data_IF_686357134133
#
_entry.id   IF_686357134133
#
_cell.length_a   1.000
_cell.length_b   1.000
_cell.length_c   1.000
_cell.angle_alpha   90.00
_cell.angle_beta   90.00
_cell.angle_gamma   90.00
#
_symmetry.space_group_name_H-M   'P 1'
#
loop_
_entity.id
_entity.type
_entity.pdbx_description
1 polymer ?
#
# COMPACT_ATOMS: atom_id res chain seq x y z
N UNK A 1 20.05 75.24 13.82
CA UNK A 1 20.26 74.33 13.22
C UNK A 1 20.55 74.52 11.79
N UNK A 2 21.13 74.65 10.93
CA UNK A 2 21.03 74.72 9.60
C UNK A 2 20.68 73.76 8.73
N UNK A 3 19.88 73.91 7.38
CA UNK A 3 19.48 73.16 6.62
C UNK A 3 20.06 72.21 5.91
N UNK A 4 21.27 72.56 5.96
CA UNK A 4 22.73 71.20 5.52
C UNK A 4 22.74 70.25 6.53
N UNK A 5 22.45 70.52 7.51
CA UNK A 5 22.81 69.27 8.57
C UNK A 5 21.24 68.95 8.87
N UNK A 6 20.44 68.88 8.05
CA UNK A 6 19.38 67.94 8.12
C UNK A 6 19.32 67.04 6.73
N UNK A 7 19.70 68.04 5.93
CA UNK A 7 20.05 66.93 4.33
C UNK A 7 21.06 66.30 4.47
N UNK A 8 21.97 66.01 5.44
CA UNK A 8 22.71 64.90 5.68
C UNK A 8 22.05 63.99 6.44
N UNK A 9 21.69 64.23 7.04
CA UNK A 9 20.92 63.07 8.24
C UNK A 9 19.98 62.17 7.15
N UNK A 10 19.12 62.87 6.48
CA UNK A 10 18.22 62.36 5.47
C UNK A 10 18.98 61.65 4.52
N UNK A 11 20.18 62.17 4.37
CA UNK A 11 20.72 61.06 2.89
C UNK A 11 21.70 59.82 3.88
N UNK A 12 22.31 60.02 4.82
CA UNK A 12 22.53 59.07 5.51
C UNK A 12 21.52 57.88 6.05
N UNK A 13 20.30 58.37 6.58
CA UNK A 13 19.02 57.60 6.98
C UNK A 13 18.41 56.76 5.50
N UNK A 14 18.47 57.55 3.79
CA UNK A 14 18.57 56.73 2.45
C UNK A 14 19.76 55.84 2.67
N UNK A 15 20.59 55.95 2.58
CA UNK A 15 21.74 55.21 2.23
C UNK A 15 21.52 54.21 3.15
N UNK A 16 21.39 53.82 4.61
CA UNK A 16 21.13 52.37 5.34
C UNK A 16 19.89 52.13 5.03
N UNK A 17 18.56 52.95 4.71
CA UNK A 17 17.47 51.84 4.25
C UNK A 17 18.05 51.07 3.06
N UNK A 18 18.92 51.75 1.75
CA UNK A 18 19.18 51.14 0.77
C UNK A 18 20.19 49.91 0.90
N UNK A 19 20.88 49.89 1.98
CA UNK A 19 21.69 49.04 2.99
C UNK A 19 20.78 47.80 2.96
N UNK A 20 19.79 48.24 4.10
CA UNK A 20 18.75 47.30 4.36
C UNK A 20 17.76 46.47 3.71
N UNK A 21 17.64 47.83 2.49
CA UNK A 21 16.90 46.69 1.14
C UNK A 21 17.90 45.61 0.47
N UNK A 22 19.23 45.72 0.22
CA UNK A 22 20.22 45.03 -0.47
C UNK A 22 20.22 43.68 0.21
N UNK A 23 20.51 44.17 1.92
CA UNK A 23 20.97 42.71 2.50
C UNK A 23 19.12 41.65 2.60
N UNK A 24 18.06 42.81 2.61
CA UNK A 24 16.84 41.95 2.37
C UNK A 24 16.78 41.38 0.99
N UNK A 25 17.38 41.19 -0.33
CA UNK A 25 17.22 41.25 -0.87
C UNK A 25 18.26 39.96 -1.44
N UNK A 26 19.36 40.28 -0.73
CA UNK A 26 20.75 39.00 -0.50
C UNK A 26 19.84 38.20 -0.41
N UNK A 27 19.49 38.30 1.62
CA UNK A 27 18.45 37.10 2.34
C UNK A 27 17.51 36.18 1.94
N UNK A 28 16.65 37.13 0.68
CA UNK A 28 15.53 36.44 -0.26
C UNK A 28 16.08 35.45 -1.13
N UNK A 29 17.08 36.23 -1.59
CA UNK A 29 17.69 35.66 -2.71
C UNK A 29 18.22 34.12 -2.64
N UNK A 30 18.64 34.15 -1.03
CA UNK A 30 19.64 32.73 -0.60
C UNK A 30 18.46 31.81 -0.61
N UNK A 31 17.54 32.51 0.37
CA UNK A 31 16.27 31.71 1.01
C UNK A 31 15.35 30.94 -0.76
N UNK A 32 15.44 31.64 -2.08
CA UNK A 32 14.88 30.94 -3.14
C UNK A 32 16.10 29.93 -3.42
N UNK A 33 17.14 30.09 -3.27
CA UNK A 33 18.35 28.81 -3.90
C UNK A 33 18.09 27.70 -2.97
N UNK A 34 18.01 27.80 -1.60
CA UNK A 34 17.96 27.16 -0.43
C UNK A 34 16.59 26.06 -0.98
N UNK A 35 15.39 26.58 -1.68
CA UNK A 35 14.35 26.01 -1.73
C UNK A 35 14.41 25.21 -3.40
N UNK A 36 14.85 25.69 -4.00
CA UNK A 36 15.52 25.33 -5.13
C UNK A 36 15.76 23.91 -4.91
N UNK A 37 17.08 24.08 -4.08
CA UNK A 37 17.96 22.70 -4.02
C UNK A 37 17.17 21.38 -3.14
N UNK A 38 16.47 21.82 -2.27
CA UNK A 38 15.27 21.19 -1.73
C UNK A 38 14.05 20.57 -2.65
N UNK A 39 13.98 21.76 -3.62
CA UNK A 39 13.12 20.97 -5.24
C UNK A 39 13.35 19.90 -5.73
N UNK A 40 14.83 20.15 -6.31
CA UNK A 40 15.22 19.14 -7.15
C UNK A 40 15.64 17.55 -6.72
N UNK A 41 15.92 17.87 -5.12
CA UNK A 41 16.17 16.73 -4.07
C UNK A 41 14.57 15.98 -4.08
N UNK A 42 13.85 16.73 -4.07
CA UNK A 42 12.42 16.05 -4.20
C UNK A 42 12.03 15.63 -5.49
N UNK A 43 12.29 16.42 -5.96
CA UNK A 43 11.67 15.82 -7.68
C UNK A 43 12.62 14.46 -8.13
N UNK A 44 13.40 14.05 -7.48
CA UNK A 44 14.27 12.59 -7.65
C UNK A 44 14.08 11.14 -6.61
N UNK A 45 13.71 12.51 -5.10
CA UNK A 45 13.52 11.05 -4.33
C UNK A 45 11.71 10.71 -3.84
N UNK A 46 10.97 11.48 -4.19
CA UNK A 46 9.47 11.26 -4.65
C UNK A 46 9.03 10.30 -5.24
N UNK A 47 9.55 10.43 -6.59
CA UNK A 47 9.20 9.47 -7.72
C UNK A 47 9.97 8.23 -7.77
N UNK A 48 11.44 8.10 -6.74
CA UNK A 48 11.92 6.76 -6.49
C UNK A 48 11.24 6.01 -5.24
N UNK A 49 10.74 7.01 -4.14
CA UNK A 49 9.94 6.30 -3.47
C UNK A 49 8.64 6.33 -3.62
N UNK A 50 7.51 6.43 -4.46
CA UNK A 50 6.16 6.19 -4.55
C UNK A 50 6.33 4.80 -5.80
N UNK A 51 7.56 4.45 -6.58
CA UNK A 51 7.80 3.68 -7.73
C UNK A 51 8.25 2.13 -6.79
N UNK A 52 9.22 2.42 -5.33
CA UNK A 52 9.36 1.62 -4.71
C UNK A 52 8.37 0.71 -4.33
N UNK A 53 7.32 1.90 -3.22
CA UNK A 53 6.13 1.49 -2.66
C UNK A 53 5.33 0.74 -3.49
N UNK A 54 5.03 0.97 -4.67
CA UNK A 54 4.29 0.81 -5.80
C UNK A 54 4.97 -0.83 -6.16
N UNK A 55 6.13 -1.42 -6.15
CA UNK A 55 7.04 -2.61 -6.62
C UNK A 55 6.23 -3.56 -5.22
N UNK A 56 7.03 -2.67 -4.00
CA UNK A 56 6.77 -3.52 -2.74
C UNK A 56 5.48 -4.04 -2.80
N UNK A 57 4.36 -2.90 -2.76
CA UNK A 57 2.75 -3.29 -2.70
C UNK A 57 2.40 -4.37 -3.99
N UNK A 58 3.36 -4.60 -5.08
CA UNK A 58 2.60 -5.81 -6.17
C UNK A 58 2.99 -7.16 -5.60
N UNK A 59 4.59 -6.92 -5.23
CA UNK A 59 5.34 -8.05 -4.67
C UNK A 59 4.24 -8.42 -3.53
N UNK A 60 3.55 -7.70 -2.27
CA UNK A 60 3.13 -8.20 -1.50
C UNK A 60 1.57 -8.60 -1.92
N UNK A 61 0.84 -8.36 -2.66
CA UNK A 61 -0.47 -8.76 -3.89
C UNK A 61 -0.27 -9.97 -4.06
N UNK A 62 1.18 -10.38 -4.97
CA UNK A 62 1.65 -11.78 -5.54
C UNK A 62 1.91 -12.63 -4.00
N UNK A 63 2.30 -12.19 -3.34
CA UNK A 63 3.10 -12.99 -1.89
C UNK A 63 2.04 -13.63 -1.14
N UNK A 64 0.48 -13.02 -0.75
CA UNK A 64 -0.48 -12.90 -0.66
C UNK A 64 -1.41 -14.02 -1.65
N UNK A 65 -1.21 -13.68 -2.87
CA UNK A 65 -2.43 -14.85 -3.96
C UNK A 65 -1.31 -16.21 -3.54
N UNK A 66 0.03 -16.01 -3.68
CA UNK A 66 0.11 -17.08 -3.40
C UNK A 66 -0.01 -17.88 -2.41
N UNK A 67 0.41 -17.39 -1.52
CA UNK A 67 -0.36 -17.91 -0.01
C UNK A 67 -1.69 -18.39 0.20
N UNK A 68 -2.37 -18.05 -0.29
CA UNK A 68 -3.86 -18.21 -0.59
C UNK A 68 -3.73 -19.51 -1.31
N UNK A 69 -3.55 -19.85 -2.59
CA UNK A 69 -3.35 -20.96 -3.55
C UNK A 69 -2.80 -22.16 -2.82
N UNK A 70 -1.70 -21.91 -2.04
CA UNK A 70 -1.17 -23.00 -1.40
C UNK A 70 -2.22 -23.53 0.07
N UNK A 71 -2.77 -22.27 0.32
CA UNK A 71 -3.59 -23.05 1.89
C UNK A 71 -5.07 -23.80 1.32
N UNK A 72 -5.34 -23.22 -0.15
CA UNK A 72 -6.61 -24.07 -0.93
C UNK A 72 -6.01 -25.56 -1.40
N UNK A 73 -4.77 -25.29 -1.72
CA UNK A 73 -3.99 -26.91 -2.14
C UNK A 73 -4.34 -27.41 -1.03
N UNK A 74 -3.52 -27.28 0.08
CA UNK A 74 -3.15 -28.03 1.73
C UNK A 74 -4.64 -28.01 2.45
N UNK A 75 -5.93 -27.39 2.17
CA UNK A 75 -7.17 -28.05 2.28
C UNK A 75 -8.25 -29.31 1.50
N UNK A 76 -7.60 -28.92 0.11
CA UNK A 76 -7.98 -30.51 -0.26
C UNK A 76 -7.10 -31.25 -0.43
N UNK A 77 -5.72 -31.32 0.07
CA UNK A 77 -4.73 -32.56 0.46
C UNK A 77 -5.00 -33.03 1.81
N UNK A 78 -5.85 -31.88 2.88
CA UNK A 78 -6.39 -32.43 4.17
C UNK A 78 -8.16 -33.24 3.68
N UNK A 79 -8.32 -33.16 2.86
CA UNK A 79 -9.75 -33.45 3.27
C UNK A 79 -9.70 -35.12 2.20
N UNK A 80 -8.25 -35.25 1.44
CA UNK A 80 -8.04 -36.59 0.86
C UNK A 80 -7.25 -37.33 1.69
N UNK A 81 -6.52 -36.55 2.50
CA UNK A 81 -6.08 -37.34 4.09
C UNK A 81 -7.32 -37.67 5.32
N UNK A 82 -8.53 -36.51 5.23
CA UNK A 82 -9.88 -37.25 5.95
C UNK A 82 -10.74 -38.50 5.35
N UNK A 83 -10.56 -38.77 3.93
CA UNK A 83 -11.01 -39.98 3.40
C UNK A 83 -10.05 -40.73 3.92
N UNK A 84 -8.79 -40.85 4.12
CA UNK A 84 -7.92 -42.18 3.94
C UNK A 84 -8.06 -42.34 5.90
N UNK A 85 -8.23 -41.34 6.58
CA UNK A 85 -8.61 -41.49 8.14
C UNK A 85 -9.71 -42.95 8.18
N UNK A 86 -10.98 -42.09 7.21
CA UNK A 86 -12.24 -42.83 7.54
C UNK A 86 -12.18 -43.93 6.80
N UNK A 87 -11.30 -44.21 5.74
CA UNK A 87 -10.98 -45.91 5.57
C UNK A 87 -10.31 -46.91 6.49
N UNK A 88 -9.10 -46.13 7.41
CA UNK A 88 -8.50 -46.63 8.63
C UNK A 88 -9.42 -46.95 9.41
N UNK A 89 -10.59 -46.19 9.56
CA UNK A 89 -11.02 -46.00 10.78
C UNK A 89 -12.25 -47.79 10.62
N UNK A 90 -12.91 -47.93 9.22
CA UNK A 90 -13.65 -49.12 8.80
C UNK A 90 -12.71 -50.13 8.98
N UNK A 91 -11.15 -50.17 8.59
CA UNK A 91 -10.49 -50.71 8.64
C UNK A 91 -10.67 -51.84 10.11
N UNK A 92 -9.81 -50.85 10.98
CA UNK A 92 -9.81 -50.72 12.82
C UNK A 92 -10.91 -51.81 12.86
N UNK A 93 -12.55 -51.43 12.63
CA UNK A 93 -13.46 -52.14 12.91
C UNK A 93 -13.52 -53.63 12.92
N UNK A 94 -12.66 -54.18 11.67
CA UNK A 94 -12.80 -55.34 11.12
C UNK A 94 -11.71 -55.90 12.13
N UNK A 95 -10.86 -55.75 12.30
CA UNK A 95 -9.77 -56.39 13.42
C UNK A 95 -10.41 -57.25 14.63
N UNK A 96 -9.75 -58.12 15.42
CA UNK A 96 -9.98 -58.71 16.90
C UNK A 96 -10.08 -57.49 17.35
N UNK A 97 -10.52 -58.15 19.12
CA UNK A 97 -11.16 -56.99 19.34
C UNK A 97 -9.83 -56.19 20.42
N UNK A 98 -8.61 -56.66 20.89
CA UNK A 98 -7.48 -56.62 21.12
C UNK A 98 -6.84 -55.37 20.17
N UNK A 99 -6.99 -55.55 19.01
CA UNK A 99 -6.15 -54.81 17.99
C UNK A 99 -7.04 -53.69 17.77
N UNK A 100 -8.39 -53.94 17.64
CA UNK A 100 -9.55 -52.66 17.09
C UNK A 100 -9.51 -51.88 18.01
N UNK A 101 -9.39 -51.73 19.84
CA UNK A 101 -8.94 -51.08 20.88
C UNK A 101 -7.99 -49.85 20.62
N UNK A 102 -7.21 -50.69 20.06
CA UNK A 102 -5.80 -49.51 19.94
C UNK A 102 -5.56 -48.63 18.64
N UNK A 103 -6.26 -49.39 17.39
CA UNK A 103 -6.21 -48.69 16.08
C UNK A 103 -7.26 -47.82 16.09
N UNK A 104 -8.68 -48.24 16.96
CA UNK A 104 -9.41 -46.90 17.09
C UNK A 104 -9.18 -46.07 17.74
N UNK A 105 -8.53 -46.04 18.79
CA UNK A 105 -7.53 -45.40 19.66
C UNK A 105 -6.73 -44.06 18.78
N UNK A 106 -6.01 -44.73 17.64
CA UNK A 106 -5.10 -44.34 17.30
C UNK A 106 -5.77 -43.10 15.50
N UNK A 107 -6.78 -43.93 15.21
CA UNK A 107 -7.39 -42.98 14.02
C UNK A 107 -8.27 -41.79 14.95
N UNK A 108 -8.87 -42.37 16.02
CA UNK A 108 -9.65 -40.89 16.16
C UNK A 108 -8.53 -39.87 16.71
N UNK A 109 -7.38 -40.21 17.52
CA UNK A 109 -6.37 -38.88 17.36
C UNK A 109 -6.26 -38.26 15.89
N UNK A 110 -6.01 -39.47 14.73
CA UNK A 110 -5.61 -38.91 13.82
C UNK A 110 -6.66 -38.14 12.88
N UNK A 111 -7.96 -38.33 13.46
CA UNK A 111 -9.19 -37.91 13.22
C UNK A 111 -9.21 -36.46 13.65
N UNK A 112 -8.95 -36.36 15.06
CA UNK A 112 -8.82 -35.05 15.88
C UNK A 112 -7.52 -34.04 14.97
N UNK A 113 -6.26 -34.70 14.83
CA UNK A 113 -5.80 -33.77 14.30
C UNK A 113 -6.14 -33.34 12.50
N UNK A 114 -6.77 -33.98 12.22
CA UNK A 114 -6.94 -33.47 10.66
C UNK A 114 -8.22 -32.25 10.32
N UNK A 115 -9.02 -32.73 11.46
CA UNK A 115 -9.86 -31.38 11.92
C UNK A 115 -9.52 -30.48 12.33
N UNK A 116 -8.39 -30.46 13.45
CA UNK A 116 -7.65 -29.03 13.82
C UNK A 116 -6.91 -28.35 13.14
N UNK A 117 -6.30 -29.36 12.19
CA UNK A 117 -5.53 -28.57 10.79
C UNK A 117 -6.36 -27.69 9.72
N UNK A 118 -7.69 -28.79 9.54
CA UNK A 118 -8.52 -27.84 8.65
C UNK A 118 -9.12 -26.75 9.12
N UNK A 119 -9.36 -26.22 10.37
CA UNK A 119 -9.68 -25.56 11.56
C UNK A 119 -8.87 -24.54 11.45
N UNK A 120 -7.47 -24.72 11.06
CA UNK A 120 -5.66 -23.92 11.53
C UNK A 120 -6.05 -23.33 9.83
N UNK A 121 -5.99 -24.26 8.96
CA UNK A 121 -6.21 -23.50 7.04
C UNK A 121 -6.74 -22.45 6.66
N UNK A 122 -8.12 -22.75 7.58
CA UNK A 122 -9.13 -21.77 7.29
C UNK A 122 -8.98 -20.64 7.70
N UNK A 123 -8.58 -20.53 9.19
CA UNK A 123 -8.53 -19.42 9.90
C UNK A 123 -7.38 -18.56 9.32
N UNK A 124 -6.50 -19.20 8.89
CA UNK A 124 -5.30 -18.47 7.62
C UNK A 124 -5.39 -17.95 6.32
N UNK A 125 -6.97 -18.92 5.73
CA UNK A 125 -7.09 -18.02 4.56
C UNK A 125 -8.23 -16.92 5.27
N UNK A 126 -8.85 -17.09 5.89
CA UNK A 126 -9.56 -15.56 6.50
C UNK A 126 -8.49 -14.72 6.93
N UNK A 127 -7.69 -14.89 7.48
CA UNK A 127 -6.60 -13.88 8.18
C UNK A 127 -5.65 -13.09 7.04
N UNK A 128 -5.54 -13.87 6.07
CA UNK A 128 -4.71 -13.23 4.29
C UNK A 128 -5.62 -12.98 3.75
N UNK A 129 -6.57 -12.49 3.70
CA UNK A 129 -7.58 -11.94 2.67
C UNK A 129 -7.66 -10.26 3.09
N UNK A 130 -7.07 -10.33 4.62
CA UNK A 130 -7.13 -9.12 4.92
C UNK A 130 -6.19 -7.84 4.46
N UNK A 131 -5.03 -8.81 3.68
CA UNK A 131 -4.13 -8.06 2.74
C UNK A 131 -4.80 -7.46 1.64
N UNK A 132 -5.68 -8.00 0.85
CA UNK A 132 -6.52 -6.84 0.07
C UNK A 132 -6.53 -5.18 0.53
N UNK A 133 -7.16 -4.98 2.26
CA UNK A 133 -7.51 -3.86 2.63
C UNK A 133 -6.16 -3.57 2.37
N UNK A 134 -5.06 -3.83 3.02
CA UNK A 134 -3.62 -3.27 3.54
C UNK A 134 -3.28 -2.70 1.89
N UNK A 135 -3.05 -3.43 0.73
CA UNK A 135 -2.97 -2.96 -0.29
C UNK A 135 -3.81 -1.79 -0.72
N UNK A 136 -4.93 -1.72 -0.84
CA UNK A 136 -5.47 -0.37 -1.06
C UNK A 136 -5.40 0.08 0.10
N UNK A 137 -4.69 0.17 1.44
CA UNK A 137 -4.49 1.36 1.83
C UNK A 137 -3.10 2.06 1.71
N UNK A 138 -2.13 1.15 0.92
CA UNK A 138 -1.07 1.07 0.30
C UNK A 138 -0.75 2.29 -0.86
N UNK A 139 -1.75 1.50 -1.34
CA UNK A 139 -2.25 2.25 -2.90
C UNK A 139 -2.59 3.63 -2.75
N UNK A 140 -3.66 3.71 -1.58
CA UNK A 140 -3.72 5.57 -1.17
C UNK A 140 -2.46 6.52 -0.98
N UNK A 141 -1.88 6.11 -0.16
CA UNK A 141 -0.71 6.49 0.39
C UNK A 141 0.16 6.73 -0.58
N UNK A 142 0.56 5.97 -1.60
CA UNK A 142 1.12 5.94 -3.50
C UNK A 142 0.60 6.90 -4.03
N UNK A 143 -0.59 7.29 -4.01
CA UNK A 143 -1.39 8.07 -5.08
C UNK A 143 -1.65 9.61 -4.06
N UNK A 144 -1.27 9.71 -3.21
CA UNK A 144 -1.67 10.71 -1.94
C UNK A 144 0.20 11.24 -2.35
N UNK A 145 0.94 10.43 -2.51
CA UNK A 145 2.62 11.05 -2.52
C UNK A 145 2.96 11.74 -4.01
N UNK A 146 1.99 11.17 -4.79
CA UNK A 146 2.11 11.81 -6.23
C UNK A 146 1.60 13.11 -6.62
N UNK A 147 0.59 13.30 -5.33
CA UNK A 147 -0.49 13.78 -5.29
C UNK A 147 0.79 15.54 -5.20
N UNK A 148 1.62 15.16 -3.88
CA UNK A 148 2.53 15.95 -3.11
C UNK A 148 3.40 16.41 -4.20
N UNK A 149 3.46 15.28 -4.74
CA UNK A 149 5.00 15.60 -5.98
C UNK A 149 4.50 16.23 -7.00
N UNK A 150 3.35 16.51 -7.52
CA UNK A 150 2.66 17.25 -8.69
C UNK A 150 2.80 18.64 -8.28
N UNK A 151 1.92 18.85 -7.20
CA UNK A 151 1.92 20.79 -6.65
C UNK A 151 3.69 20.84 -5.86
N UNK A 152 4.62 20.10 -5.90
CA UNK A 152 5.75 20.50 -5.22
C UNK A 152 6.14 21.03 -6.74
N UNK A 153 5.94 19.91 -7.85
CA UNK A 153 6.43 20.52 -9.05
C UNK A 153 5.79 21.90 -9.85
N UNK A 154 4.74 22.07 -9.65
CA UNK A 154 3.79 22.91 -9.90
C UNK A 154 4.60 24.44 -9.00
N UNK A 155 4.61 24.59 -7.48
CA UNK A 155 5.01 25.25 -7.20
C UNK A 155 6.55 25.94 -7.78
N UNK A 156 7.48 24.91 -7.65
CA UNK A 156 8.82 25.44 -8.34
C UNK A 156 8.57 25.71 -9.82
N UNK A 157 7.55 25.77 -10.56
CA UNK A 157 7.35 26.21 -12.22
C UNK A 157 6.92 27.49 -11.67
N UNK A 158 6.24 27.71 -10.51
CA UNK A 158 5.37 28.75 -10.62
C UNK A 158 6.45 29.96 -10.06
N UNK A 159 7.27 29.39 -8.74
CA UNK A 159 8.55 30.38 -8.55
C UNK A 159 9.75 30.65 -9.69
N UNK A 160 9.80 30.60 -10.74
CA UNK A 160 10.25 30.54 -11.84
C UNK A 160 12.10 29.85 -11.82
N UNK A 161 12.16 28.88 -11.32
CA UNK A 161 13.00 27.76 -11.66
C UNK A 161 13.13 27.59 -12.91
N UNK A 162 14.29 27.60 -13.77
CA UNK A 162 13.83 27.18 -14.97
C UNK A 162 14.18 25.80 -15.20
N UNK A 163 12.70 25.14 -15.13
CA UNK A 163 12.91 23.57 -15.46
C UNK A 163 13.50 22.90 -16.83
N UNK A 164 14.26 23.79 -17.21
CA UNK A 164 15.61 23.18 -18.32
C UNK A 164 15.72 21.48 -18.28
N UNK A 165 15.89 21.04 -17.26
CA UNK A 165 16.52 20.01 -16.35
C UNK A 165 15.36 18.77 -15.43
N UNK A 166 13.96 19.31 -15.93
CA UNK A 166 13.01 18.81 -14.83
C UNK A 166 11.71 18.39 -15.81
N UNK A 167 11.86 18.10 -17.04
CA UNK A 167 11.19 17.61 -17.79
C UNK A 167 10.86 16.23 -16.69
N UNK A 168 9.33 15.89 -16.63
CA UNK A 168 8.95 14.97 -16.32
C UNK A 168 9.20 13.34 -17.29
N UNK A 169 9.95 12.56 -17.03
CA UNK A 169 9.98 11.32 -18.06
C UNK A 169 9.26 11.36 -18.63
N UNK A 170 8.83 11.15 -19.83
CA UNK A 170 7.19 10.83 -20.58
C UNK A 170 7.29 9.27 -19.89
N UNK A 171 7.82 8.25 -19.48
CA UNK A 171 7.38 7.34 -19.04
C UNK A 171 6.21 7.81 -17.83
N UNK A 172 4.84 7.80 -18.17
CA UNK A 172 3.76 7.82 -17.05
C UNK A 172 4.44 6.28 -16.95
N UNK A 173 4.47 5.95 -14.77
CA UNK A 173 3.90 4.88 -14.82
C UNK A 173 2.89 4.12 -15.46
N UNK A 174 3.08 3.18 -16.08
CA UNK A 174 1.72 2.30 -16.68
C UNK A 174 1.22 1.73 -15.48
N UNK A 175 0.37 2.86 -14.63
CA UNK A 175 -0.83 2.31 -13.77
C UNK A 175 -1.38 1.50 -15.13
N UNK A 176 -1.27 0.01 -14.63
CA UNK A 176 -1.85 -1.15 -15.15
C UNK A 176 -3.46 -0.43 -14.40
N UNK A 177 -4.68 0.23 -15.53
CA UNK A 177 -5.66 0.37 -15.77
C UNK A 177 -6.68 -0.80 -15.29
N UNK A 178 -6.43 -1.25 -13.76
CA UNK A 178 -7.38 -1.78 -13.26
C UNK A 178 -8.14 -0.73 -12.59
N UNK A 179 -9.34 -0.89 -12.96
CA UNK A 179 -10.48 -0.20 -12.69
C UNK A 179 -10.65 -1.28 -11.13
N UNK A 180 -10.28 -0.37 -10.19
CA UNK A 180 -11.17 -1.65 -8.91
C UNK A 180 -12.48 -1.15 -8.73
N UNK A 181 -12.91 -1.88 -9.71
CA UNK A 181 -14.19 -1.98 -9.17
C UNK A 181 -14.14 -2.32 -7.68
N UNK A 182 -14.49 -0.91 -7.04
CA UNK A 182 -14.90 -1.18 -5.24
C UNK A 182 -15.63 -1.92 -5.08
N UNK A 183 -15.62 -3.08 -4.91
CA UNK A 183 -17.05 -3.84 -4.72
C UNK A 183 -17.23 -3.55 -2.81
N UNK A 184 -18.40 -2.58 -2.68
CA UNK A 184 -18.48 -2.36 -1.11
C UNK A 184 -19.71 -3.43 -1.15
N UNK A 185 -19.68 -3.70 0.71
CA UNK A 185 -20.91 -4.35 0.80
C UNK A 185 -22.24 -4.25 0.23
N UNK A 186 -22.72 -2.76 -0.33
CA UNK A 186 -23.66 -2.42 -0.87
C UNK A 186 -24.14 -3.66 -2.18
N UNK A 187 -22.74 -3.80 -3.08
CA UNK A 187 -22.65 -4.87 -4.23
C UNK A 187 -22.66 -6.25 -3.96
N UNK A 188 -22.76 -6.29 -2.77
CA UNK A 188 -22.99 -8.02 -2.45
C UNK A 188 -23.98 -8.04 -1.93
N UNK A 189 -24.51 -7.20 -1.41
CA UNK A 189 -26.14 -6.99 -1.23
C UNK A 189 -27.11 -7.12 -2.02
N UNK A 190 -26.63 -6.14 -3.37
CA UNK A 190 -26.98 -6.38 -4.60
C UNK A 190 -27.40 -7.50 -5.82
N UNK A 191 -26.18 -8.08 -5.28
CA UNK A 191 -26.19 -9.32 -6.19
C UNK A 191 -26.62 -10.85 -5.77
N UNK A 192 -26.68 -10.61 -3.90
CA UNK A 192 -28.03 -12.17 -3.07
C UNK A 192 -28.87 -11.29 -3.54
N UNK A 193 -29.25 -10.00 -3.58
CA UNK A 193 -30.68 -9.61 -3.44
C UNK A 193 -31.34 -10.40 -5.49
N UNK A 194 -30.08 -9.91 -6.74
CA UNK A 194 -30.78 -10.24 -7.70
C UNK A 194 -30.32 -11.68 -8.26
N UNK A 195 -29.81 -12.24 -7.40
CA UNK A 195 -29.40 -14.01 -7.30
C UNK A 195 -30.72 -14.42 -6.64
N UNK A 196 -31.37 -14.09 -5.48
CA UNK A 196 -32.80 -14.37 -5.06
C UNK A 196 -33.82 -14.35 -5.77
N UNK A 197 -34.36 -13.56 -6.59
CA UNK A 197 -35.25 -12.39 -6.81
C UNK A 197 -35.12 -13.57 -8.41
N UNK A 198 -34.06 -14.00 -9.03
CA UNK A 198 -34.18 -14.43 -9.95
C UNK A 198 -34.37 -16.27 -9.91
N UNK A 199 -34.27 -17.03 -8.71
CA UNK A 199 -34.65 -18.21 -8.09
C UNK A 199 -36.15 -18.18 -7.58
N UNK A 200 -36.86 -17.07 -7.68
CA UNK A 200 -38.31 -16.88 -6.81
C UNK A 200 -39.19 -16.30 -8.98
N UNK A 201 -38.61 -16.79 -9.72
CA UNK A 201 -39.11 -16.63 -11.06
C UNK A 201 -39.15 -17.85 -11.98
#
# INVERSE_FOLDING_TARGET
MSENNKLMVTFDKFKSELAGLAQYVDDARKGIDDIESAFQMSSEKFPEASGQLSMVSGDLENAANNIMELIENLVDENDKSKALVDELSALAQKLPEEDAKTAGGLTEKLDAVNTSMKTIMMDMFANTSFHDLSGQKLKKVISTLGTVEAKILEMACNVGVTTSELAPSDEKPSYADGKSEMHGQGDVDKILNDLMQKNLS
#
